data_IF_343542059905
#
_entry.id   IF_343542059905
#
_cell.length_a   1.000
_cell.length_b   1.000
_cell.length_c   1.000
_cell.angle_alpha   90.00
_cell.angle_beta   90.00
_cell.angle_gamma   90.00
#
_symmetry.space_group_name_H-M   'P 1'
#
loop_
_entity.id
_entity.type
_entity.pdbx_description
1 polymer ?
#
# COMPACT_ATOMS: atom_id res chain seq x y z
N UNK A 1 9.89 14.66 -20.78
CA UNK A 1 9.80 13.54 -21.51
C UNK A 1 8.81 12.48 -20.67
N UNK A 2 7.74 12.01 -21.63
CA UNK A 2 6.90 11.01 -21.56
C UNK A 2 7.38 10.15 -20.39
N UNK A 3 6.65 9.62 -19.30
CA UNK A 3 6.91 8.52 -18.10
C UNK A 3 5.81 7.78 -18.01
N UNK A 4 5.06 7.40 -19.20
CA UNK A 4 4.24 6.73 -19.38
C UNK A 4 4.33 5.10 -19.50
N UNK A 5 4.38 4.52 -18.71
CA UNK A 5 4.53 2.47 -19.10
C UNK A 5 3.16 2.41 -18.53
N UNK A 6 3.81 0.55 -19.07
CA UNK A 6 2.38 0.14 -18.72
C UNK A 6 3.18 -0.62 -17.08
N UNK A 7 2.10 -0.67 -16.34
CA UNK A 7 2.08 -1.53 -14.79
C UNK A 7 3.13 -2.85 -15.06
N UNK A 8 3.21 -3.72 -15.78
CA UNK A 8 3.78 -4.72 -16.16
C UNK A 8 5.52 -4.00 -16.07
N UNK A 9 5.90 -3.20 -17.06
CA UNK A 9 7.25 -2.66 -17.36
C UNK A 9 7.27 -2.24 -16.36
N UNK A 10 6.73 -1.20 -15.82
CA UNK A 10 7.31 -0.16 -14.23
C UNK A 10 7.16 -1.31 -13.31
N UNK A 11 6.60 -1.77 -12.79
CA UNK A 11 7.00 -3.00 -11.84
C UNK A 11 8.37 -3.65 -11.86
N UNK A 12 8.29 -4.20 -13.21
CA UNK A 12 9.51 -5.19 -13.73
C UNK A 12 11.02 -4.16 -13.90
N UNK A 13 10.49 -2.92 -14.42
CA UNK A 13 11.86 -2.11 -14.18
C UNK A 13 12.21 -1.29 -12.76
N UNK A 14 11.52 -1.23 -11.68
CA UNK A 14 11.67 -0.24 -11.08
C UNK A 14 11.82 -0.90 -9.29
N UNK A 15 10.55 -2.06 -9.60
CA UNK A 15 10.44 -2.67 -8.35
C UNK A 15 11.57 -4.52 -8.17
N UNK A 16 12.48 -4.38 -7.26
CA UNK A 16 14.01 -5.51 -6.98
C UNK A 16 13.38 -6.15 -5.79
N UNK A 17 13.79 -7.41 -6.20
CA UNK A 17 14.03 -8.13 -4.87
C UNK A 17 14.81 -7.59 -3.73
N UNK A 18 14.37 -7.90 -2.86
CA UNK A 18 15.02 -7.19 -1.42
C UNK A 18 14.52 -5.73 -1.20
N UNK A 19 13.76 -5.19 -1.99
CA UNK A 19 13.51 -3.75 -1.93
C UNK A 19 12.26 -3.37 -0.95
N UNK A 20 12.55 -2.09 -0.08
CA UNK A 20 11.90 -1.62 0.94
C UNK A 20 10.65 -0.98 0.07
N UNK A 21 9.28 -1.69 -0.17
CA UNK A 21 8.19 -1.27 -1.11
C UNK A 21 6.95 -0.54 -0.39
N UNK A 22 7.03 0.53 -0.47
CA UNK A 22 5.99 1.15 0.11
C UNK A 22 4.68 1.39 -0.32
N UNK A 23 3.32 0.57 -0.43
CA UNK A 23 2.38 0.92 -1.43
C UNK A 23 1.17 1.69 -0.60
N UNK A 24 1.06 3.16 -0.28
CA UNK A 24 0.68 4.08 0.31
C UNK A 24 -1.12 4.15 0.01
N UNK A 25 -1.75 4.38 0.74
CA UNK A 25 -3.32 4.58 0.72
C UNK A 25 -4.06 4.36 1.84
N UNK A 26 -4.74 5.63 2.72
CA UNK A 26 -5.56 5.45 3.59
C UNK A 26 -7.11 5.31 3.58
N UNK A 27 -7.25 3.47 3.30
CA UNK A 27 -8.90 3.22 2.90
C UNK A 27 -9.32 3.55 1.61
N UNK A 28 -8.80 4.27 1.31
CA UNK A 28 -8.66 5.30 -0.08
C UNK A 28 -7.24 5.21 -1.10
N UNK A 29 -7.44 5.00 -2.37
CA UNK A 29 -6.20 5.19 -2.88
C UNK A 29 -5.27 3.95 -2.64
N UNK A 30 -5.46 3.08 -2.63
CA UNK A 30 -4.61 1.24 -2.07
C UNK A 30 -4.61 0.61 -3.60
N UNK A 31 -2.60 0.93 -4.28
CA UNK A 31 -2.77 0.21 -5.42
C UNK A 31 -2.68 -1.08 -5.41
N UNK A 32 -4.24 -1.64 -5.76
CA UNK A 32 -4.01 -3.00 -5.70
C UNK A 32 -3.45 -3.89 -6.55
N UNK A 33 -3.25 -3.04 -7.94
CA UNK A 33 -2.95 -3.38 -9.25
C UNK A 33 -1.55 -3.75 -9.46
N UNK A 34 -0.58 -2.98 -8.50
CA UNK A 34 0.64 -2.79 -8.27
C UNK A 34 0.69 -3.87 -7.82
N UNK A 35 0.32 -4.38 -6.53
CA UNK A 35 0.61 -5.35 -5.13
C UNK A 35 0.47 -6.72 -6.15
N UNK A 36 -0.84 -6.75 -7.04
CA UNK A 36 -1.40 -8.17 -8.10
C UNK A 36 0.30 -8.19 -9.15
N UNK A 37 0.63 -6.97 -9.48
CA UNK A 37 1.47 -7.10 -10.58
C UNK A 37 3.03 -7.50 -9.86
N UNK A 38 3.50 -6.71 -8.57
CA UNK A 38 4.37 -7.35 -7.72
C UNK A 38 4.52 -9.35 -7.33
N UNK A 39 2.92 -9.75 -7.12
CA UNK A 39 2.83 -11.07 -7.15
C UNK A 39 3.00 -12.08 -8.49
N UNK A 40 2.77 -11.53 -9.48
CA UNK A 40 2.31 -11.91 -10.97
C UNK A 40 4.25 -11.71 -11.37
N UNK A 41 4.95 -10.85 -11.02
CA UNK A 41 6.21 -11.04 -11.08
C UNK A 41 7.01 -11.84 -10.29
N UNK A 42 6.36 -12.71 -9.54
CA UNK A 42 7.35 -13.61 -8.31
C UNK A 42 7.97 -12.72 -7.70
N UNK A 43 7.98 -11.14 -7.40
CA UNK A 43 9.22 -10.36 -6.75
C UNK A 43 9.07 -11.06 -4.90
N UNK A 44 10.15 -11.03 -4.45
CA UNK A 44 10.40 -11.97 -3.42
C UNK A 44 11.47 -10.60 -2.37
N UNK A 45 11.47 -11.43 -1.13
CA UNK A 45 12.20 -10.45 -0.08
C UNK A 45 11.86 -9.40 0.42
N UNK A 46 10.91 -8.82 0.02
CA UNK A 46 10.46 -7.53 -0.09
C UNK A 46 10.29 -7.26 1.41
N UNK A 47 10.55 -5.42 1.86
CA UNK A 47 10.11 -5.51 3.34
C UNK A 47 9.37 -4.37 2.65
N UNK A 48 7.45 -4.25 2.95
CA UNK A 48 6.57 -3.98 3.04
C UNK A 48 6.33 -2.89 3.88
N UNK A 49 6.38 -1.95 3.45
CA UNK A 49 5.80 -0.43 4.31
C UNK A 49 4.74 -0.13 4.03
N UNK A 50 3.42 0.22 5.25
CA UNK A 50 2.43 0.62 5.20
C UNK A 50 2.04 1.28 6.70
N UNK A 51 1.30 2.36 6.64
CA UNK A 51 0.76 3.26 7.51
C UNK A 51 -0.30 2.15 8.06
N UNK A 52 -0.90 1.98 7.48
CA UNK A 52 -2.24 0.94 8.02
C UNK A 52 -2.37 -0.51 6.56
N UNK A 53 -1.39 -1.42 6.43
CA UNK A 53 -1.45 -2.46 5.35
C UNK A 53 -2.64 -3.33 6.25
N UNK A 54 -3.52 -3.35 5.18
CA UNK A 54 -4.83 -4.24 4.71
C UNK A 54 -4.71 -5.55 3.50
N UNK A 55 -5.63 -5.61 3.35
CA UNK A 55 -5.64 -7.13 2.32
C UNK A 55 -4.78 -7.03 1.69
N UNK A 56 -4.12 -5.90 0.47
CA UNK A 56 -3.48 -6.30 -0.76
C UNK A 56 -2.30 -6.90 0.49
N UNK A 57 -1.73 -6.34 1.65
CA UNK A 57 -0.29 -7.02 2.26
C UNK A 57 -0.73 -8.23 2.54
N UNK A 58 -1.79 -9.07 2.67
CA UNK A 58 -2.34 -9.98 3.20
C UNK A 58 -2.00 -11.14 1.86
N UNK A 59 -2.74 -10.38 0.77
CA UNK A 59 -2.12 -11.59 -0.27
C UNK A 59 -0.68 -11.18 -1.10
N UNK A 60 0.33 -10.22 -0.49
CA UNK A 60 1.50 -9.94 -1.15
C UNK A 60 2.06 -11.14 0.05
N UNK A 61 2.05 -11.21 1.39
CA UNK A 61 2.44 -12.16 2.02
C UNK A 61 2.17 -13.61 2.00
N UNK A 62 0.70 -13.71 1.20
CA UNK A 62 0.24 -15.29 0.86
C UNK A 62 1.15 -15.91 -0.48
N UNK A 63 1.32 -14.91 -1.09
CA UNK A 63 1.99 -15.02 -2.23
C UNK A 63 4.13 -15.42 -2.24
N UNK A 64 4.32 -14.85 -1.02
CA UNK A 64 5.53 -15.09 -0.93
C UNK A 64 6.16 -14.34 -1.01
N UNK A 65 5.71 -12.52 -1.28
CA UNK A 65 6.54 -11.61 -1.41
C UNK A 65 7.30 -10.95 -0.48
N UNK A 66 6.75 -11.14 0.93
CA UNK A 66 7.26 -9.79 1.63
C UNK A 66 8.23 -10.83 2.73
N UNK A 67 9.43 -10.61 3.48
CA UNK A 67 10.27 -11.57 4.15
C UNK A 67 10.14 -10.09 6.01
N UNK A 68 9.30 -8.93 5.52
CA UNK A 68 9.47 -7.89 6.49
C UNK A 68 8.38 -7.30 6.32
N UNK A 69 7.15 -6.68 7.26
CA UNK A 69 6.19 -5.63 7.39
C UNK A 69 6.54 -4.50 8.18
N UNK A 70 6.31 -3.33 7.73
CA UNK A 70 6.59 -2.08 8.96
C UNK A 70 5.39 -1.30 8.56
N UNK A 71 4.93 -1.23 9.63
CA UNK A 71 3.32 -0.71 9.97
C UNK A 71 3.19 0.18 11.33
N UNK A 72 1.64 0.67 11.42
CA UNK A 72 1.43 1.35 13.07
C UNK A 72 -0.07 0.24 13.07
N UNK A 73 -1.13 -0.30 11.97
CA UNK A 73 -2.23 -1.22 12.24
C UNK A 73 -2.05 -2.39 11.61
N UNK A 74 -2.18 -3.11 11.58
CA UNK A 74 -2.41 -4.18 10.93
C UNK A 74 -4.15 -4.84 10.78
N UNK A 75 -5.02 -5.00 9.71
CA UNK A 75 -6.31 -5.46 10.21
C UNK A 75 -6.93 -5.24 8.60
N UNK A 76 -8.23 -5.85 8.30
CA UNK A 76 -9.49 -5.58 7.64
C UNK A 76 -10.43 -4.83 8.30
N UNK A 77 -10.11 -3.70 7.48
CA UNK A 77 -10.75 -2.59 8.18
C UNK A 77 -12.79 -2.61 8.36
N UNK A 78 -12.84 -3.05 9.45
CA UNK A 78 -14.55 -3.37 10.08
C UNK A 78 -14.93 -4.65 9.85
N UNK A 79 -14.36 -5.37 9.27
CA UNK A 79 -14.87 -6.55 8.88
C UNK A 79 -14.28 -8.20 9.02
N UNK A 80 -12.78 -7.96 9.21
CA UNK A 80 -12.24 -9.49 9.51
C UNK A 80 -10.95 -9.09 9.94
N UNK A 81 -10.25 -10.59 9.71
CA UNK A 81 -8.53 -10.61 9.51
C UNK A 81 -7.79 -10.40 8.52
N UNK A 82 -6.47 -10.61 8.60
CA UNK A 82 -5.56 -10.53 7.90
C UNK A 82 -5.30 -12.40 8.24
N UNK A 83 -5.53 -13.30 7.27
CA UNK A 83 -5.08 -14.58 8.30
C UNK A 83 -3.71 -14.81 7.61
N UNK A 84 -3.48 -14.64 6.53
CA UNK A 84 -2.39 -14.92 5.68
C UNK A 84 -1.26 -14.23 6.37
N UNK A 85 -1.32 -13.27 6.96
CA UNK A 85 -0.04 -12.78 7.72
C UNK A 85 0.02 -13.32 8.60
N UNK A 86 -1.34 -13.16 9.41
CA UNK A 86 -1.15 -13.80 10.99
C UNK A 86 -0.78 -15.18 11.23
N UNK A 87 -1.17 -16.20 9.82
CA UNK A 87 -0.21 -17.95 9.69
C UNK A 87 0.98 -17.45 9.70
N UNK A 88 1.64 -17.09 8.93
CA UNK A 88 2.81 -16.24 8.68
C UNK A 88 3.69 -15.76 10.14
N UNK A 89 2.91 -15.20 11.11
CA UNK A 89 3.43 -14.76 12.15
C UNK A 89 3.11 -15.44 13.22
N UNK A 90 2.49 -16.60 13.44
CA UNK A 90 2.01 -17.51 14.33
C UNK A 90 3.25 -18.97 13.93
N UNK A 91 3.56 -18.96 13.09
CA UNK A 91 3.97 -20.79 12.81
C UNK A 91 5.59 -20.75 13.26
N UNK A 92 5.74 -22.05 13.64
CA UNK A 92 7.08 -22.40 14.24
C UNK A 92 8.34 -21.45 13.37
N UNK A 93 9.02 -21.61 14.20
CA UNK A 93 10.56 -21.09 13.20
C UNK A 93 10.95 -22.62 12.56
N UNK A 94 10.97 -22.17 11.44
CA UNK A 94 11.44 -23.50 10.59
C UNK A 94 10.29 -24.06 9.71
N UNK A 95 8.91 -23.76 10.14
CA UNK A 95 8.15 -24.05 8.95
C UNK A 95 7.23 -23.34 9.14
N UNK A 96 7.07 -23.46 7.55
CA UNK A 96 6.15 -22.46 6.41
C UNK A 96 4.94 -23.05 6.37
N UNK A 97 4.22 -22.31 6.77
CA UNK A 97 2.25 -23.05 6.74
C UNK A 97 2.71 -23.57 5.24
N UNK A 98 1.89 -24.63 4.75
CA UNK A 98 1.37 -25.47 3.93
C UNK A 98 0.36 -24.22 2.81
N UNK A 99 1.19 -24.27 1.53
CA UNK A 99 0.31 -23.03 0.64
C UNK A 99 0.55 -21.54 0.67
N UNK A 100 1.15 -21.18 2.35
CA UNK A 100 1.73 -19.80 1.95
C UNK A 100 3.61 -19.54 1.79
N UNK A 101 3.73 -20.44 1.47
CA UNK A 101 5.48 -20.64 0.81
C UNK A 101 5.64 -20.72 -0.97
N UNK A 102 6.24 -19.41 -1.31
CA UNK A 102 6.78 -19.27 -2.96
C UNK A 102 6.99 -21.05 -3.56
N UNK A 103 6.40 -21.58 -4.43
CA UNK A 103 6.71 -22.64 -4.69
C UNK A 103 8.58 -22.56 -5.24
N UNK A 104 8.93 -23.42 -4.58
CA UNK A 104 10.14 -23.70 -4.55
C UNK A 104 11.03 -23.26 -3.00
N UNK A 105 10.76 -22.67 -2.37
CA UNK A 105 10.80 -22.23 -0.44
C UNK A 105 10.47 -23.24 0.28
N UNK A 106 11.43 -24.72 0.57
CA UNK A 106 11.19 -25.63 1.02
C UNK A 106 10.97 -24.95 2.95
N UNK A 107 11.22 -24.13 3.22
CA UNK A 107 11.41 -23.67 4.27
C UNK A 107 11.06 -21.85 4.48
N UNK A 108 10.70 -21.11 4.34
CA UNK A 108 10.94 -19.75 4.32
C UNK A 108 10.96 -18.98 5.69
N UNK A 109 11.91 -17.85 5.91
CA UNK A 109 12.18 -17.20 7.33
C UNK A 109 10.71 -16.69 7.77
N UNK A 110 10.99 -16.74 9.00
CA UNK A 110 9.34 -16.12 10.36
C UNK A 110 9.42 -14.69 9.04
N UNK A 111 7.99 -14.23 9.15
CA UNK A 111 7.45 -12.75 8.90
C UNK A 111 7.87 -12.24 9.26
N UNK A 112 9.33 -11.24 9.52
CA UNK A 112 9.34 -10.16 10.59
C UNK A 112 8.29 -8.56 10.62
N UNK A 113 8.08 -8.66 11.80
CA UNK A 113 7.50 -7.52 12.02
C UNK A 113 7.88 -6.11 13.02
N UNK A 114 7.68 -5.06 12.39
CA UNK A 114 8.50 -4.09 12.92
C UNK A 114 7.27 -2.89 12.85
N UNK A 115 6.95 -2.45 14.29
CA UNK A 115 5.28 -1.99 14.76
C UNK A 115 5.62 -0.35 15.30
N UNK A 116 4.75 0.55 14.63
CA UNK A 116 5.14 1.63 15.53
C UNK A 116 3.42 2.50 15.69
N UNK A 117 3.60 3.20 16.12
CA UNK A 117 2.43 4.19 16.28
C UNK A 117 1.55 4.73 15.42
N UNK A 118 0.95 4.86 14.74
CA UNK A 118 0.56 5.97 13.85
C UNK A 118 1.25 7.12 13.30
N UNK A 119 1.12 7.79 14.66
CA UNK A 119 2.22 9.17 14.89
C UNK A 119 3.71 8.82 14.47
N UNK A 120 4.03 7.50 14.80
CA UNK A 120 5.53 6.99 14.80
C UNK A 120 5.94 7.26 13.13
N UNK A 121 4.94 5.91 12.49
CA UNK A 121 4.98 6.33 11.35
C UNK A 121 5.10 7.26 10.48
N UNK A 122 4.29 8.13 10.62
CA UNK A 122 3.96 9.62 10.11
C UNK A 122 5.04 10.30 9.90
N UNK A 123 5.92 10.35 11.52
CA UNK A 123 6.88 10.75 11.68
C UNK A 123 8.23 10.16 11.00
N UNK A 124 8.36 8.79 10.76
CA UNK A 124 9.31 8.33 9.81
C UNK A 124 9.53 8.54 8.49
N UNK A 125 8.12 8.42 8.16
CA UNK A 125 7.79 8.93 6.46
C UNK A 125 8.36 10.50 6.26
N UNK A 126 8.04 11.20 7.24
CA UNK A 126 8.29 12.87 7.18
C UNK A 126 9.92 13.10 7.72
N UNK A 127 10.55 12.28 8.26
CA UNK A 127 12.09 12.34 8.52
C UNK A 127 12.69 12.06 7.07
N UNK A 128 11.89 10.91 6.15
CA UNK A 128 12.68 10.15 5.17
C UNK A 128 12.47 11.40 3.88
N UNK A 129 11.42 11.77 3.78
CA UNK A 129 10.87 13.29 3.15
C UNK A 129 11.82 14.27 3.47
N UNK A 130 12.07 14.48 4.33
CA UNK A 130 12.67 16.04 4.53
C UNK A 130 14.33 15.88 4.87
N UNK A 131 14.79 14.59 4.72
CA UNK A 131 16.28 14.36 5.07
C UNK A 131 17.06 14.59 6.73
N UNK A 132 16.07 14.31 7.32
CA UNK A 132 16.13 14.36 8.68
C UNK A 132 17.07 13.31 9.49
N UNK A 133 17.49 12.92 10.61
CA UNK A 133 18.22 11.79 10.93
C UNK A 133 17.68 11.38 11.87
N UNK A 134 16.12 11.60 12.14
CA UNK A 134 15.30 11.30 12.59
C UNK A 134 14.34 11.53 13.26
N UNK A 135 13.06 11.55 13.86
CA UNK A 135 11.89 12.30 13.75
C UNK A 135 11.87 12.05 15.63
N UNK A 136 11.27 13.19 16.43
CA UNK A 136 11.18 13.45 17.73
C UNK A 136 10.13 12.99 18.14
N UNK A 137 9.50 12.84 19.18
CA UNK A 137 7.89 12.47 19.17
C UNK A 137 7.53 12.25 20.95
N UNK A 138 6.69 12.69 21.53
CA UNK A 138 5.90 12.32 22.95
C UNK A 138 5.37 11.07 22.89
N UNK A 139 4.70 10.29 21.96
CA UNK A 139 3.81 9.81 21.89
C UNK A 139 3.93 7.82 22.26
N UNK A 140 5.43 7.96 23.04
CA UNK A 140 5.45 6.44 23.60
C UNK A 140 5.39 6.19 24.99
N UNK A 141 5.32 7.35 25.49
CA UNK A 141 5.50 7.76 27.37
C UNK A 141 5.00 6.64 27.84
N UNK A 142 5.45 6.28 28.65
CA UNK A 142 4.02 5.24 29.34
C UNK A 142 3.46 3.79 28.39
N UNK A 143 4.08 3.33 27.29
CA UNK A 143 3.77 2.01 27.08
C UNK A 143 4.81 1.54 26.30
N UNK A 144 4.13 -0.10 25.98
CA UNK A 144 5.13 -0.87 25.80
C UNK A 144 6.24 -0.85 24.16
N UNK A 145 5.76 0.05 23.61
CA UNK A 145 6.30 -0.27 22.05
C UNK A 145 7.56 0.07 22.38
N UNK A 146 8.28 1.20 22.89
CA UNK A 146 9.49 0.99 22.62
C UNK A 146 10.61 -0.41 23.68
N UNK A 147 10.05 -0.94 23.88
CA UNK A 147 10.16 -2.27 24.81
C UNK A 147 10.06 -3.20 23.63
N UNK A 148 9.22 -3.34 23.07
CA UNK A 148 9.30 -4.70 21.42
C UNK A 148 9.53 -3.88 20.81
N UNK A 149 9.79 -2.67 20.37
CA UNK A 149 11.18 -2.29 19.14
C UNK A 149 12.05 -1.46 19.44
N UNK A 150 13.27 -1.77 19.63
CA UNK A 150 14.19 -1.20 19.67
C UNK A 150 15.04 0.19 19.09
N UNK A 151 14.31 0.22 17.91
CA UNK A 151 14.26 1.82 16.97
C UNK A 151 13.52 2.57 17.60
N UNK A 152 12.47 2.63 18.59
CA UNK A 152 12.38 3.55 18.92
C UNK A 152 12.68 3.96 20.36
N UNK A 153 13.91 4.95 20.28
CA UNK A 153 14.65 5.03 21.32
C UNK A 153 14.59 6.50 22.43
N UNK A 154 14.75 6.34 23.62
CA UNK A 154 14.71 7.40 24.42
C UNK A 154 15.71 8.67 23.71
N UNK A 155 15.71 10.09 24.01
CA UNK A 155 16.31 11.37 23.53
C UNK A 155 16.50 12.20 24.43
N UNK A 156 17.34 13.15 25.21
CA UNK A 156 17.18 14.38 25.70
C UNK A 156 16.47 15.12 24.79
N UNK A 157 16.01 15.91 24.96
CA UNK A 157 15.30 17.44 24.28
C UNK A 157 16.71 18.57 24.52
N UNK A 158 17.02 19.00 23.34
CA UNK A 158 18.03 20.21 23.54
C UNK A 158 17.44 21.69 23.67
N UNK A 159 16.30 21.82 23.94
CA UNK A 159 15.24 22.83 24.26
C UNK A 159 14.99 23.00 25.65
N UNK A 160 15.07 21.99 26.43
CA UNK A 160 14.47 21.83 27.80
C UNK A 160 15.14 20.13 28.60
N UNK A 161 14.41 20.25 29.45
CA UNK A 161 14.82 18.89 30.33
C UNK A 161 14.31 17.88 30.12
N UNK A 162 13.58 17.85 29.24
CA UNK A 162 12.84 16.04 29.12
C UNK A 162 13.41 15.47 27.97
N UNK A 163 12.85 14.42 28.28
CA UNK A 163 13.00 13.09 27.78
C UNK A 163 12.02 12.86 26.72
N UNK A 164 12.41 12.80 25.24
CA UNK A 164 11.15 12.56 24.13
C UNK A 164 11.37 11.08 23.94
N UNK A 165 11.10 10.77 22.45
CA UNK A 165 11.51 9.27 21.75
C UNK A 165 12.13 9.98 20.66
N UNK A 166 12.51 8.75 19.66
CA UNK A 166 12.92 9.44 18.68
C UNK A 166 12.68 7.81 17.68
N UNK A 167 12.15 8.27 16.81
CA UNK A 167 12.13 6.86 15.72
C UNK A 167 13.37 7.45 14.13
N UNK A 168 13.75 6.57 13.87
CA UNK A 168 14.45 6.56 12.36
C UNK A 168 14.08 7.11 11.09
N UNK A 169 14.75 7.64 10.12
CA UNK A 169 13.98 7.97 8.86
C UNK A 169 13.38 6.47 8.31
N UNK A 170 12.03 6.25 7.60
CA UNK A 170 11.60 5.70 6.37
C UNK A 170 11.96 5.88 5.18
N UNK A 171 13.16 4.98 4.79
CA UNK A 171 13.68 5.77 3.17
C UNK A 171 13.12 4.47 2.05
N UNK A 172 11.79 4.10 1.75
CA UNK A 172 11.48 3.32 0.92
C UNK A 172 12.35 3.16 -0.36
N UNK A 173 12.91 2.41 -1.10
CA UNK A 173 13.47 2.19 -2.15
C UNK A 173 12.39 2.20 -3.43
N UNK A 174 10.93 2.25 -3.23
CA UNK A 174 10.15 2.12 -3.96
C UNK A 174 8.79 3.10 -3.44
N UNK A 175 7.80 3.58 -3.92
CA UNK A 175 6.60 4.29 -3.77
C UNK A 175 5.84 3.99 -4.71
N UNK A 176 4.89 3.71 -4.49
CA UNK A 176 3.94 3.01 -5.05
C UNK A 176 2.55 3.57 -4.78
N UNK A 177 1.98 4.69 -5.47
CA UNK A 177 1.01 5.63 -5.39
C UNK A 177 -0.43 5.48 -5.83
N UNK A 178 -1.44 5.10 -5.62
CA UNK A 178 -2.82 5.25 -6.80
C UNK A 178 -3.49 6.91 -6.28
N UNK A 179 -3.64 7.65 -7.79
CA UNK A 179 -4.33 8.43 -7.65
C UNK A 179 -5.47 8.62 -8.60
N UNK A 180 -6.34 10.17 -8.77
CA UNK A 180 -7.41 10.16 -9.67
C UNK A 180 -6.61 10.30 -11.15
N UNK A 181 -5.69 11.32 -11.33
CA UNK A 181 -5.14 11.31 -12.41
C UNK A 181 -3.84 12.32 -12.44
N UNK A 182 -3.02 12.06 -13.43
CA UNK A 182 -1.69 12.43 -13.59
C UNK A 182 -1.36 13.14 -14.99
N UNK A 183 -0.54 13.99 -15.30
CA UNK A 183 -0.20 14.32 -16.74
C UNK A 183 0.87 13.20 -17.55
N UNK A 184 1.54 13.29 -18.49
CA UNK A 184 1.95 12.34 -18.82
C UNK A 184 4.02 12.86 -18.18
N UNK A 185 4.30 13.31 -17.66
CA UNK A 185 5.62 14.12 -17.31
C UNK A 185 5.86 13.52 -15.49
N UNK A 186 4.42 13.21 -15.04
CA UNK A 186 4.09 12.90 -14.03
C UNK A 186 3.80 13.82 -12.80
N UNK A 187 3.04 14.74 -13.10
CA UNK A 187 2.56 16.19 -11.90
C UNK A 187 0.80 15.19 -11.93
N UNK A 188 0.98 14.34 -10.53
CA UNK A 188 -0.08 13.91 -10.32
C UNK A 188 -0.93 14.36 -9.23
N UNK A 189 -2.52 14.65 -9.48
CA UNK A 189 -3.11 15.25 -8.59
C UNK A 189 -3.76 14.28 -8.04
N UNK A 190 -4.87 14.50 -6.95
CA UNK A 190 -5.50 13.65 -5.76
C UNK A 190 -6.14 14.16 -4.77
N UNK A 191 -7.21 13.80 -4.50
CA UNK A 191 -8.61 14.32 -3.61
C UNK A 191 -9.27 13.32 -3.06
N UNK A 192 -9.57 13.81 -1.81
CA UNK A 192 -9.89 12.91 -0.98
C UNK A 192 -9.70 12.65 0.47
N UNK A 193 -9.73 11.23 0.90
CA UNK A 193 -8.95 10.75 1.95
C UNK A 193 -7.55 10.67 1.70
N UNK A 194 -6.34 11.62 1.98
CA UNK A 194 -5.34 11.14 2.11
C UNK A 194 -4.54 10.75 3.32
N UNK A 195 -3.83 9.71 3.48
CA UNK A 195 -2.84 9.04 4.48
C UNK A 195 -1.09 9.94 4.11
N UNK A 196 -0.40 8.94 4.27
CA UNK A 196 1.09 9.85 4.15
C UNK A 196 1.44 9.31 2.89
N UNK A 197 0.52 9.02 1.62
CA UNK A 197 1.23 9.44 0.10
C UNK A 197 2.23 10.53 -0.48
N UNK A 198 2.39 11.44 0.02
CA UNK A 198 3.14 12.54 0.40
C UNK A 198 4.30 12.07 0.21
N UNK A 199 4.20 12.23 1.99
CA UNK A 199 5.15 12.03 2.40
C UNK A 199 6.13 10.70 2.22
N UNK A 200 5.53 9.95 1.67
CA UNK A 200 6.34 8.52 1.17
C UNK A 200 6.77 8.17 0.08
N UNK A 201 6.03 9.05 -1.32
CA UNK A 201 6.73 9.59 -2.30
C UNK A 201 7.88 10.54 -2.38
N UNK A 202 8.18 11.37 -1.36
CA UNK A 202 8.93 12.34 -1.62
C UNK A 202 9.99 11.48 -0.55
N UNK A 203 9.76 10.49 0.40
CA UNK A 203 10.76 10.07 1.00
C UNK A 203 11.62 8.69 0.49
N UNK A 204 10.88 8.18 -1.26
CA UNK A 204 11.39 7.02 -1.81
C UNK A 204 12.34 7.59 -2.55
N UNK A 205 13.61 6.37 -3.38
CA UNK A 205 14.17 6.58 -3.96
C UNK A 205 13.62 6.65 -5.57
N UNK A 206 12.79 5.78 -5.63
CA UNK A 206 12.06 5.47 -7.07
C UNK A 206 10.08 5.37 -6.68
N UNK A 207 9.70 6.39 -7.61
CA UNK A 207 8.01 6.64 -7.27
C UNK A 207 7.64 6.04 -8.81
N UNK A 208 6.25 5.48 -8.40
CA UNK A 208 5.65 4.73 -9.24
C UNK A 208 4.07 5.63 -8.90
N UNK A 209 3.74 6.51 -9.96
CA UNK A 209 2.39 6.55 -9.72
C UNK A 209 0.92 6.15 -10.91
N UNK A 210 0.38 5.12 -10.31
CA UNK A 210 -0.73 4.68 -10.96
C UNK A 210 -2.02 5.66 -10.48
N UNK A 211 -3.31 5.62 -12.24
CA UNK A 211 -4.22 6.80 -12.05
C UNK A 211 -4.84 6.03 -12.69
N UNK A 212 -6.32 6.42 -13.05
CA UNK A 212 -7.53 6.25 -13.39
C UNK A 212 -7.49 6.88 -14.44
N UNK A 213 -7.36 8.24 -14.87
CA UNK A 213 -6.69 8.93 -16.04
C UNK A 213 -5.36 9.80 -16.45
N UNK A 214 -5.33 9.67 -17.32
CA UNK A 214 -4.22 10.66 -17.98
C UNK A 214 -4.94 11.46 -18.47
N UNK A 215 -4.41 12.52 -18.33
CA UNK A 215 -4.81 14.30 -18.63
C UNK A 215 -3.58 14.81 -19.19
N UNK A 216 -4.20 16.40 -19.46
CA UNK A 216 -3.09 16.94 -20.16
C UNK A 216 -2.56 18.21 -18.90
N UNK A 217 -1.50 18.61 -19.57
CA UNK A 217 -0.84 19.66 -18.47
C UNK A 217 -1.49 20.83 -18.12
N UNK A 218 -2.18 21.26 -19.18
CA UNK A 218 -3.31 22.24 -19.06
C UNK A 218 -4.27 21.75 -18.12
N UNK A 219 -4.70 20.71 -17.84
CA UNK A 219 -6.11 20.23 -16.77
C UNK A 219 -5.20 20.46 -15.66
N UNK A 220 -4.00 19.57 -15.05
CA UNK A 220 -3.22 20.11 -14.20
C UNK A 220 -2.98 21.47 -13.79
N UNK A 221 -2.30 22.69 -14.83
CA UNK A 221 -2.04 23.65 -14.16
C UNK A 221 -3.32 24.30 -13.98
N UNK A 222 -4.27 24.13 -14.38
CA UNK A 222 -5.79 24.86 -13.84
C UNK A 222 -6.38 24.66 -12.43
N UNK A 223 -5.51 23.53 -11.83
CA UNK A 223 -6.48 23.44 -10.43
C UNK A 223 -4.77 22.47 -10.17
N UNK A 224 -3.91 23.51 -9.69
CA UNK A 224 -2.55 23.08 -9.12
C UNK A 224 -2.58 23.28 -7.68
N UNK A 225 -3.87 23.57 -6.88
CA UNK A 225 -3.53 23.11 -5.53
C UNK A 225 -3.82 21.42 -5.54
N UNK A 226 -4.07 20.73 -6.34
CA UNK A 226 -4.55 19.32 -6.30
C UNK A 226 -3.28 18.41 -6.20
N UNK A 227 -2.33 18.80 -7.24
CA UNK A 227 -1.26 18.56 -7.15
C UNK A 227 -0.48 18.30 -5.81
N UNK A 228 -0.35 17.11 -5.63
CA UNK A 228 0.41 16.31 -4.26
C UNK A 228 1.55 15.78 -4.46
N UNK A 229 2.00 15.25 -6.11
CA UNK A 229 2.52 14.49 -6.18
C UNK A 229 3.51 15.25 -7.20
N UNK A 230 4.90 16.09 -7.77
CA UNK A 230 5.28 16.85 -8.56
C UNK A 230 5.70 15.76 -9.54
N UNK A 231 5.96 16.15 -10.76
CA UNK A 231 6.63 15.13 -11.88
C UNK A 231 8.52 14.75 -11.64
N UNK A 232 8.23 16.01 -11.21
CA UNK A 232 10.05 16.23 -10.70
C UNK A 232 10.66 14.65 -10.01
N UNK A 233 10.20 13.80 -9.09
CA UNK A 233 10.18 12.77 -7.93
C UNK A 233 9.36 11.52 -8.86
N UNK A 234 8.67 11.68 -10.06
CA UNK A 234 8.04 10.41 -10.53
C UNK A 234 9.38 9.65 -11.47
N UNK A 235 8.93 8.27 -11.32
CA UNK A 235 9.68 7.86 -12.62
C UNK A 235 8.99 6.88 -13.88
N UNK A 236 7.44 6.72 -12.67
CA UNK A 236 6.67 5.73 -13.75
C UNK A 236 5.34 6.51 -13.40
N UNK A 237 4.69 6.85 -14.76
CA UNK A 237 3.17 7.02 -14.65
C UNK A 237 2.56 5.66 -15.47
N UNK A 238 1.49 5.20 -14.36
CA UNK A 238 0.61 3.91 -14.92
C UNK A 238 -0.84 4.24 -15.30
N UNK A 239 -1.25 4.17 -16.32
CA UNK A 239 -2.82 3.98 -16.61
C UNK A 239 -3.45 3.06 -16.18
N UNK A 240 -4.27 2.56 -15.20
CA UNK A 240 -4.68 2.02 -14.70
C UNK A 240 -5.90 1.88 -14.19
N UNK A 241 -7.04 1.86 -14.58
CA UNK A 241 -8.71 2.20 -14.50
C UNK A 241 -8.87 0.92 -13.27
N UNK A 242 -9.77 1.23 -12.33
CA UNK A 242 -9.85 -0.07 -11.13
C UNK A 242 -8.69 -0.43 -10.16
N UNK A 243 -7.95 0.41 -10.77
CA UNK A 243 -6.15 -0.12 -10.11
C UNK A 243 -6.45 -0.15 -8.52
N UNK A 244 -7.11 0.68 -8.00
CA UNK A 244 -7.09 0.85 -6.54
C UNK A 244 -8.31 -0.29 -5.95
N UNK A 245 -9.38 -1.27 -7.09
CA UNK A 245 -10.22 -2.07 -6.47
C UNK A 245 -9.67 -3.25 -5.59
N UNK A 246 -10.27 -3.35 -4.79
CA UNK A 246 -11.32 -3.02 -4.11
C UNK A 246 -11.21 -1.98 -2.72
N UNK A 247 -10.17 -1.08 -2.70
CA UNK A 247 -10.00 0.04 -2.40
C UNK A 247 -11.24 1.40 -3.16
N UNK A 248 -11.64 2.03 -2.69
CA UNK A 248 -12.32 3.37 -3.43
C UNK A 248 -11.37 4.45 -4.27
N UNK A 249 -11.66 4.80 -5.17
CA UNK A 249 -10.95 6.23 -5.80
C UNK A 249 -11.90 7.03 -5.99
N UNK A 250 -12.23 8.49 -4.75
CA UNK A 250 -13.25 9.20 -4.54
C UNK A 250 -13.31 10.00 -6.00
N UNK A 251 -14.69 9.80 -6.63
CA UNK A 251 -15.19 10.10 -8.13
C UNK A 251 -15.27 9.48 -9.06
N UNK A 252 -14.42 8.27 -8.55
CA UNK A 252 -14.24 7.35 -10.23
C UNK A 252 -15.50 6.34 -9.20
N UNK A 253 -15.05 5.67 -8.39
CA UNK A 253 -15.93 4.46 -7.83
C UNK A 253 -15.49 4.20 -6.23
N UNK A 254 -17.01 3.84 -5.47
CA UNK A 254 -17.18 3.30 -4.42
C UNK A 254 -16.22 1.89 -4.03
N UNK A 255 -16.09 1.75 -2.34
CA UNK A 255 -15.64 1.16 -1.88
C UNK A 255 -16.08 -0.52 -2.24
N UNK A 256 -15.56 -1.42 -2.86
CA UNK A 256 -16.24 -3.07 -2.63
C UNK A 256 -16.10 -3.24 -1.05
N UNK A 257 -17.50 -3.23 -0.47
CA UNK A 257 -17.44 -3.50 0.86
C UNK A 257 -17.98 -5.27 1.21
N UNK A 258 -18.48 -5.67 0.32
CA UNK A 258 -18.45 -7.25 -0.09
C UNK A 258 -17.28 -8.12 -0.27
N UNK A 259 -16.40 -7.67 -1.56
CA UNK A 259 -14.76 -8.20 -1.37
C UNK A 259 -14.25 -7.69 -0.14
N UNK A 260 -14.43 -7.01 0.97
CA UNK A 260 -13.75 -7.06 2.16
C UNK A 260 -13.88 -8.21 3.00
N UNK A 261 -15.55 -8.10 2.67
CA UNK A 261 -16.08 -9.78 3.44
C UNK A 261 -15.43 -10.37 3.44
N UNK A 262 -15.88 -10.95 2.43
CA UNK A 262 -15.06 -12.20 1.59
C UNK A 262 -13.59 -12.19 1.91
N UNK A 263 -12.99 -11.74 1.57
CA UNK A 263 -11.52 -11.82 2.25
C UNK A 263 -11.48 -12.45 3.32
N UNK A 264 -12.22 -12.22 4.31
CA UNK A 264 -11.99 -12.60 5.58
C UNK A 264 -12.21 -14.17 5.77
N UNK A 265 -13.58 -14.96 4.79
CA UNK A 265 -13.73 -16.42 4.51
C UNK A 265 -12.29 -16.88 3.69
N UNK A 266 -12.07 -16.13 2.54
CA UNK A 266 -11.39 -16.75 1.81
C UNK A 266 -9.69 -16.50 2.35
N UNK A 267 -9.48 -15.63 3.43
CA UNK A 267 -8.10 -15.69 3.83
C UNK A 267 -7.86 -16.72 5.07
N UNK A 268 -8.89 -16.85 5.67
CA UNK A 268 -8.71 -17.97 7.09
C UNK A 268 -8.18 -19.19 6.60
N UNK A 269 -7.98 -20.19 5.54
CA UNK A 269 -7.36 -21.59 4.87
C UNK A 269 -6.46 -21.05 3.97
N UNK A 270 -4.98 -21.91 4.23
CA UNK A 270 -4.31 -21.55 2.59
C UNK A 270 -4.54 -21.79 1.74
N UNK A 271 -5.37 -23.16 1.59
CA UNK A 271 -5.65 -23.54 0.21
C UNK A 271 -6.65 -22.48 -0.71
N UNK A 272 -7.93 -21.92 -0.06
CA UNK A 272 -8.85 -21.44 -0.44
C UNK A 272 -8.17 -19.77 -0.98
N UNK A 273 -6.90 -19.22 -0.08
CA UNK A 273 -6.26 -18.14 -0.50
C UNK A 273 -5.57 -18.26 -1.48
N UNK A 274 -4.84 -19.33 -1.78
CA UNK A 274 -4.01 -20.24 -3.10
C UNK A 274 -4.56 -20.32 -4.12
N UNK A 275 -6.12 -20.48 -4.17
CA UNK A 275 -6.84 -20.75 -5.30
C UNK A 275 -7.39 -19.61 -5.45
N UNK A 276 -7.59 -18.57 -4.57
CA UNK A 276 -7.77 -17.21 -5.51
C UNK A 276 -6.80 -16.22 -5.93
N UNK A 277 -5.63 -16.82 -5.28
CA UNK A 277 -4.44 -16.06 -6.08
C UNK A 277 -4.47 -16.58 -7.64
N UNK A 278 -4.16 -17.84 -7.30
CA UNK A 278 -4.57 -18.61 -8.91
C UNK A 278 -5.17 -18.01 -10.07
N UNK A 279 -6.50 -17.58 -9.33
CA UNK A 279 -7.23 -17.53 -10.14
C UNK A 279 -7.99 -15.67 -10.38
N UNK A 280 -7.31 -15.13 -9.57
CA UNK A 280 -7.31 -13.69 -9.67
C UNK A 280 -6.37 -12.83 -10.10
N UNK A 281 -5.04 -13.58 -9.67
CA UNK A 281 -4.00 -13.07 -9.89
C UNK A 281 -2.85 -13.50 -11.18
N UNK A 282 -2.99 -14.87 -10.86
CA UNK A 282 -2.24 -15.65 -12.05
C UNK A 282 -2.79 -15.69 -13.02
N UNK A 283 -4.26 -16.13 -13.12
CA UNK A 283 -4.88 -16.30 -13.85
C UNK A 283 -5.56 -15.24 -15.03
N UNK A 284 -5.27 -13.95 -14.72
CA UNK A 284 -5.43 -13.26 -15.24
C UNK A 284 -3.97 -12.30 -15.74
N UNK A 285 -4.13 -11.51 -17.10
CA UNK A 285 -2.69 -10.92 -17.75
C UNK A 285 -2.77 -9.58 -17.02
N UNK A 286 -3.64 -9.06 -16.27
CA UNK A 286 -3.21 -7.14 -15.95
C UNK A 286 -4.77 -6.66 -15.26
N UNK A 287 -5.15 -5.73 -15.19
CA UNK A 287 -6.24 -5.39 -13.87
C UNK A 287 -7.37 -5.37 -15.23
N UNK A 288 -7.35 -5.05 -16.10
CA UNK A 288 -8.67 -4.99 -17.78
C UNK A 288 -8.77 -6.47 -17.22
N UNK A 289 -7.95 -7.82 -17.54
CA UNK A 289 -8.75 -8.84 -17.69
C UNK A 289 -9.58 -8.98 -16.44
N UNK A 290 -9.03 -8.94 -15.07
CA UNK A 290 -9.58 -9.06 -13.69
C UNK A 290 -11.08 -7.73 -13.82
N UNK A 291 -10.55 -6.33 -14.32
CA UNK A 291 -12.48 -6.04 -14.33
C UNK A 291 -13.37 -6.55 -14.74
N UNK A 292 -12.64 -7.50 -16.40
CA UNK A 292 -14.01 -7.89 -16.97
C UNK A 292 -14.46 -9.03 -15.78
N UNK A 293 -13.37 -10.04 -15.60
CA UNK A 293 -13.94 -11.00 -14.48
C UNK A 293 -14.47 -10.43 -14.13
N UNK A 294 -14.45 -9.54 -12.91
CA UNK A 294 -15.52 -8.66 -11.68
C UNK A 294 -16.72 -8.63 -12.21
N UNK A 295 -17.22 -8.54 -13.52
CA UNK A 295 -17.96 -8.19 -14.49
C UNK A 295 -19.07 -6.72 -14.20
N UNK A 296 -19.42 -6.68 -15.70
CA UNK A 296 -20.48 -5.32 -15.53
C UNK A 296 -21.42 -4.76 -14.56
N UNK A 297 -21.82 -6.20 -14.15
CA UNK A 297 -22.77 -5.39 -12.57
C UNK A 297 -22.75 -5.40 -11.89
N UNK A 298 -21.14 -5.74 -11.03
CA UNK A 298 -20.20 -5.41 -10.16
C UNK A 298 -19.49 -4.16 -9.94
N UNK A 299 -18.73 -3.77 -11.29
CA UNK A 299 -18.54 -2.66 -11.70
C UNK A 299 -19.59 -1.47 -11.76
N UNK A 300 -20.34 -1.86 -12.30
CA UNK A 300 -21.98 -0.80 -11.69
C UNK A 300 -22.41 -0.14 -10.74
N UNK A 301 -22.48 -1.57 -9.80
CA UNK A 301 -22.34 -1.07 -8.44
C UNK A 301 -21.72 -0.44 -7.46
N UNK A 302 -20.52 -0.44 -8.46
CA UNK A 302 -19.83 0.93 -7.51
C UNK A 302 -19.28 1.79 -8.06
N UNK A 303 -20.53 1.87 -9.13
CA UNK A 303 -20.53 3.71 -9.77
C UNK A 303 -20.85 4.70 -8.51
N UNK A 304 -19.89 5.88 -8.18
CA UNK A 304 -20.67 6.94 -6.94
C UNK A 304 -22.11 7.66 -7.44
N UNK A 305 -22.35 7.71 -6.63
CA UNK A 305 -23.73 8.37 -6.43
C UNK A 305 -23.65 9.58 -6.88
N UNK A 306 -23.42 10.51 -7.15
CA UNK A 306 -22.72 12.05 -7.54
C UNK A 306 -21.10 11.73 -8.18
N UNK A 307 -21.28 12.87 -9.06
CA UNK A 307 -20.36 13.29 -9.89
C UNK A 307 -19.08 14.62 -9.36
N UNK A 308 -18.98 14.79 -8.12
CA UNK A 308 -18.60 15.95 -7.68
C UNK A 308 -16.97 15.13 -7.56
N UNK A 309 -16.22 15.88 -7.36
CA UNK A 309 -14.48 15.17 -7.28
C UNK A 309 -15.15 14.74 -5.72
N UNK A 310 -15.59 15.53 -4.69
CA UNK A 310 -15.57 15.54 -3.18
C UNK A 310 -16.83 15.23 -2.76
N UNK A 311 -17.73 14.57 -3.73
CA UNK A 311 -18.79 13.83 -3.24
C UNK A 311 -18.68 13.19 -1.89
N UNK A 312 -19.56 12.63 -1.01
CA UNK A 312 -19.44 11.35 0.01
C UNK A 312 -19.42 9.61 -0.97
N UNK A 313 -18.35 9.53 -0.15
CA UNK A 313 -17.91 8.19 -0.22
C UNK A 313 -19.01 6.64 0.61
N UNK A 314 -19.14 6.17 0.46
CA UNK A 314 -19.76 4.94 0.89
C UNK A 314 -18.65 3.99 1.90
N UNK A 315 -18.58 4.32 2.96
CA UNK A 315 -17.70 3.17 3.67
C UNK A 315 -17.92 1.92 4.09
N UNK A 316 -19.29 1.68 3.72
CA UNK A 316 -19.97 0.49 4.16
C UNK A 316 -20.97 0.40 5.56
N UNK A 317 -21.71 0.20 5.27
CA UNK A 317 -22.50 0.07 6.44
C UNK A 317 -22.47 -1.77 6.30
N UNK A 318 -21.94 -2.23 7.29
CA UNK A 318 -22.26 -3.24 7.39
C UNK A 318 -23.29 -3.95 8.27
N UNK A 319 -23.85 -4.17 7.29
CA UNK A 319 -25.40 -4.88 8.08
C UNK A 319 -25.69 -6.05 7.74
#
# INVERSE_FOLDING_TARGET
MSKVASMRDAVAAIVHDGDVVAIEGFTHLICFAAGHEIIRQRKRDLTLARLTPDLIYDQMVAAGTARKLVFSWLGNPGVGGLHAIRRRVEAPAGEAPAGDAPAGDANPAPLELEEYSHFGMVGRYTAGASNLPFFPLRSYFETDMPKANPLIRPIRSPYGEETVYAVPPLKPDVTIVHAQRADAEGDTQMWGLLGCQKEAAFAADRVIVVVEELCSEAVIRADPNRTVIPGLIVDAVVVEPFGAHPSYVQGAYDRDNHFYRDWDAISREAETTQAWLDEWVYGVSGRAEYVEKLGAERVESLRPSGTAPSGSVDYGVYK
#
